data_IF_908156339741
#
_entry.id   IF_908156339741
#
_cell.length_a   1.000
_cell.length_b   1.000
_cell.length_c   1.000
_cell.angle_alpha   90.00
_cell.angle_beta   90.00
_cell.angle_gamma   90.00
#
_symmetry.space_group_name_H-M   'P 1'
#
loop_
_entity.id
_entity.type
_entity.pdbx_description
1 polymer ?
#
# COMPACT_ATOMS: atom_id res chain seq x y z
N UNK A 1 0.99 -26.48 -13.84
CA UNK A 1 0.86 -25.20 -14.61
C UNK A 1 -0.77 -24.41 -15.05
N UNK A 2 -1.42 -26.19 -15.23
CA UNK A 2 -2.86 -25.35 -15.71
C UNK A 2 -3.94 -24.56 -14.19
N UNK A 3 -3.68 -25.18 -13.18
CA UNK A 3 -3.88 -24.09 -11.63
C UNK A 3 -3.64 -22.93 -11.71
N UNK A 4 -2.45 -22.81 -11.99
CA UNK A 4 -1.79 -20.57 -12.25
C UNK A 4 -2.66 -20.29 -13.10
N UNK A 5 -3.23 -20.61 -14.16
CA UNK A 5 -3.95 -20.03 -15.41
C UNK A 5 -5.01 -19.93 -15.10
N UNK A 6 -5.57 -20.95 -14.31
CA UNK A 6 -6.92 -21.04 -13.71
C UNK A 6 -7.39 -19.78 -12.68
N UNK A 7 -6.94 -19.90 -12.36
CA UNK A 7 -6.66 -18.65 -11.05
C UNK A 7 -6.49 -16.96 -11.48
N UNK A 8 -5.54 -16.98 -12.24
CA UNK A 8 -5.71 -16.10 -13.28
C UNK A 8 -6.66 -15.24 -13.92
N UNK A 9 -7.26 -16.49 -14.69
CA UNK A 9 -8.69 -16.09 -15.25
C UNK A 9 -10.03 -15.90 -14.27
N UNK A 10 -9.41 -16.72 -13.58
CA UNK A 10 -10.45 -16.60 -12.24
C UNK A 10 -10.91 -15.13 -11.78
N UNK A 11 -9.85 -14.42 -11.39
CA UNK A 11 -9.38 -13.04 -10.98
C UNK A 11 -9.34 -12.33 -11.72
N UNK A 12 -9.40 -12.17 -13.33
CA UNK A 12 -9.36 -11.39 -14.44
C UNK A 12 -10.74 -11.67 -14.50
N UNK A 13 -11.84 -12.68 -14.63
CA UNK A 13 -13.51 -12.98 -14.83
C UNK A 13 -14.05 -11.93 -13.89
N UNK A 14 -13.38 -12.01 -12.60
CA UNK A 14 -14.19 -11.23 -10.95
C UNK A 14 -13.81 -9.86 -11.30
N UNK A 15 -12.59 -9.50 -11.20
CA UNK A 15 -12.46 -7.82 -12.51
C UNK A 15 -13.18 -7.39 -12.99
N UNK A 16 -13.59 -8.24 -14.07
CA UNK A 16 -14.40 -7.59 -15.20
C UNK A 16 -15.43 -7.82 -14.86
N UNK A 17 -15.80 -8.55 -14.52
CA UNK A 17 -17.61 -8.86 -13.77
C UNK A 17 -17.90 -7.50 -12.74
N UNK A 18 -16.85 -7.45 -12.05
CA UNK A 18 -17.16 -6.32 -10.95
C UNK A 18 -16.96 -5.27 -11.26
N UNK A 19 -16.18 -4.75 -12.51
CA UNK A 19 -15.92 -3.45 -13.10
C UNK A 19 -17.18 -3.24 -13.81
N UNK A 20 -17.82 -4.20 -14.43
CA UNK A 20 -18.93 -4.09 -15.14
C UNK A 20 -20.23 -3.51 -14.38
N UNK A 21 -20.21 -4.46 -13.65
CA UNK A 21 -21.78 -3.79 -12.82
C UNK A 21 -21.09 -2.88 -12.04
N UNK A 22 -19.95 -2.41 -11.81
CA UNK A 22 -20.05 -0.70 -11.31
C UNK A 22 -19.63 0.34 -12.17
N UNK A 23 -19.45 -0.29 -13.55
CA UNK A 23 -20.27 0.96 -14.53
C UNK A 23 -21.10 1.19 -14.75
N UNK A 24 -22.13 0.05 -14.74
CA UNK A 24 -23.42 0.03 -14.31
C UNK A 24 -24.20 0.66 -14.13
N UNK A 25 -23.76 0.66 -12.52
CA UNK A 25 -24.03 1.10 -11.12
C UNK A 25 -23.74 2.73 -11.41
N UNK A 26 -22.71 2.85 -11.42
CA UNK A 26 -22.41 4.48 -11.47
C UNK A 26 -22.95 5.35 -12.84
N UNK A 27 -23.28 4.49 -14.20
CA UNK A 27 -23.59 4.67 -15.29
C UNK A 27 -25.68 5.04 -14.92
N UNK A 28 -26.29 4.42 -14.63
CA UNK A 28 -27.55 4.43 -13.93
C UNK A 28 -28.09 5.44 -12.76
N UNK A 29 -26.49 6.05 -11.69
CA UNK A 29 -26.97 6.64 -11.00
C UNK A 29 -26.82 8.27 -11.63
N UNK A 30 -25.43 8.65 -12.23
CA UNK A 30 -24.68 9.60 -12.56
C UNK A 30 -25.35 10.24 -14.18
N UNK A 31 -25.43 8.91 -15.08
CA UNK A 31 -24.92 9.09 -16.56
C UNK A 31 -23.34 9.07 -16.89
N UNK A 32 -23.56 9.17 -18.22
CA UNK A 32 -21.93 9.43 -18.65
C UNK A 32 -21.50 10.58 -18.31
N UNK A 33 -22.20 11.58 -18.58
CA UNK A 33 -21.15 13.02 -18.31
C UNK A 33 -20.88 13.62 -16.93
N UNK A 34 -21.89 13.18 -15.74
CA UNK A 34 -21.32 13.74 -14.40
C UNK A 34 -20.33 12.37 -14.23
N UNK A 35 -20.41 11.01 -14.49
CA UNK A 35 -19.20 9.48 -14.77
C UNK A 35 -18.14 10.26 -14.85
N UNK A 36 -18.21 10.80 -15.79
CA UNK A 36 -16.75 11.37 -16.83
C UNK A 36 -16.23 12.46 -15.86
N UNK A 37 -16.63 13.86 -15.69
CA UNK A 37 -16.22 14.46 -14.93
C UNK A 37 -15.64 14.16 -13.22
N UNK A 38 -16.60 13.23 -13.20
CA UNK A 38 -16.18 12.45 -11.62
C UNK A 38 -15.05 11.89 -11.69
N UNK A 39 -14.67 10.76 -12.48
CA UNK A 39 -13.52 10.08 -12.76
C UNK A 39 -12.52 10.88 -12.65
N UNK A 40 -12.43 12.08 -14.10
CA UNK A 40 -11.35 13.03 -13.95
C UNK A 40 -11.07 13.67 -12.83
N UNK A 41 -11.73 14.02 -12.36
CA UNK A 41 -11.54 14.84 -10.91
C UNK A 41 -11.16 14.31 -9.86
N UNK A 42 -11.26 12.41 -9.52
CA UNK A 42 -11.11 11.20 -8.57
C UNK A 42 -9.45 11.10 -8.65
N UNK A 43 -9.14 11.70 -10.20
CA UNK A 43 -7.75 10.74 -10.61
C UNK A 43 -6.56 11.83 -10.08
N UNK A 44 -6.94 13.35 -9.83
CA UNK A 44 -6.42 14.27 -8.94
C UNK A 44 -5.81 13.92 -7.51
N UNK A 45 -6.49 13.50 -6.40
CA UNK A 45 -6.23 13.02 -4.79
C UNK A 45 -5.43 11.51 -5.30
N UNK A 46 -5.72 10.38 -6.28
CA UNK A 46 -4.93 9.60 -6.41
C UNK A 46 -4.01 9.68 -7.54
N UNK A 47 -3.59 10.60 -7.96
CA UNK A 47 -1.94 11.44 -8.24
C UNK A 47 -1.24 11.53 -7.16
N UNK A 48 -1.92 11.72 -6.12
CA UNK A 48 -0.65 12.57 -4.82
C UNK A 48 -0.63 11.05 -3.95
N UNK A 49 -1.93 10.10 -3.94
CA UNK A 49 -1.88 9.22 -2.96
C UNK A 49 -0.86 7.78 -3.21
N UNK A 50 -1.28 7.42 -4.58
CA UNK A 50 -0.37 6.49 -4.96
C UNK A 50 0.85 6.34 -4.81
N UNK A 51 1.81 7.80 -5.68
CA UNK A 51 2.99 8.31 -5.67
C UNK A 51 3.44 8.21 -4.06
N UNK A 52 2.50 8.73 -2.97
CA UNK A 52 3.34 8.73 -1.95
C UNK A 52 3.78 6.89 -1.25
N UNK A 53 2.40 6.27 -1.31
CA UNK A 53 2.37 4.85 -0.96
C UNK A 53 3.97 4.37 -1.97
N UNK A 54 4.22 4.53 -3.21
CA UNK A 54 5.09 3.61 -4.04
C UNK A 54 6.23 4.54 -3.80
N UNK A 55 6.34 5.97 -2.86
CA UNK A 55 8.01 6.29 -2.30
C UNK A 55 8.30 5.47 -1.00
N UNK A 56 7.08 4.77 -0.18
CA UNK A 56 7.46 4.00 0.87
C UNK A 56 8.00 3.32 0.78
N UNK A 57 7.80 2.27 -0.45
CA UNK A 57 8.67 1.18 -0.72
C UNK A 57 9.67 1.25 -1.54
N UNK A 58 10.37 1.68 -0.94
CA UNK A 58 12.06 2.46 -2.46
C UNK A 58 12.86 1.17 -1.64
N UNK A 59 13.17 0.78 -0.77
CA UNK A 59 14.24 -0.20 -0.26
C UNK A 59 14.19 -1.52 -1.41
N UNK A 60 13.01 -2.14 -1.48
CA UNK A 60 12.73 -3.51 -1.75
C UNK A 60 11.30 -2.98 -2.41
N UNK A 61 11.31 -2.83 -4.10
CA UNK A 61 10.06 -2.51 -4.85
C UNK A 61 9.00 -3.86 -5.24
N UNK A 62 8.06 -3.82 -4.65
CA UNK A 62 7.20 -4.56 -4.88
C UNK A 62 6.73 -4.87 -6.31
N UNK A 63 6.76 -6.30 -6.75
CA UNK A 63 6.28 -6.63 -8.39
C UNK A 63 4.61 -6.15 -8.27
N UNK A 64 4.96 -5.15 -9.94
CA UNK A 64 3.75 -4.30 -9.98
C UNK A 64 2.97 -5.15 -10.37
N UNK A 65 2.05 -6.53 -10.29
CA UNK A 65 1.06 -7.26 -10.71
C UNK A 65 0.60 -7.08 -8.94
N UNK A 66 1.80 -7.51 -7.54
CA UNK A 66 0.86 -7.19 -6.81
C UNK A 66 0.02 -5.59 -6.13
N UNK A 67 0.87 -4.72 -6.58
CA UNK A 67 0.75 -3.44 -6.57
C UNK A 67 -1.12 -3.49 -7.17
N UNK A 68 -0.56 -3.55 -8.87
CA UNK A 68 -2.39 -3.87 -9.71
C UNK A 68 -2.95 -4.21 -9.11
N UNK A 69 -2.87 -5.78 -8.36
CA UNK A 69 -4.65 -6.57 -7.77
C UNK A 69 -4.70 -5.88 -6.39
N UNK A 70 -3.89 -5.01 -5.80
CA UNK A 70 -4.12 -4.81 -4.27
C UNK A 70 -5.44 -3.55 -4.55
N UNK A 71 -4.16 -2.58 -6.10
CA UNK A 71 -5.35 -1.60 -6.11
C UNK A 71 -6.89 -2.02 -6.74
N UNK A 72 -6.44 -2.79 -7.62
CA UNK A 72 -7.64 -3.15 -8.71
C UNK A 72 -8.59 -3.98 -7.79
N UNK A 73 -8.04 -4.69 -6.91
CA UNK A 73 -9.29 -5.27 -5.80
C UNK A 73 -9.76 -4.49 -5.18
N UNK A 74 -8.94 -3.28 -4.67
CA UNK A 74 -9.88 -2.30 -3.88
C UNK A 74 -10.96 -1.36 -4.85
N UNK A 75 -10.57 -0.99 -5.89
CA UNK A 75 -11.16 -0.05 -6.87
C UNK A 75 -12.60 -0.71 -7.48
N UNK A 76 -12.27 -2.14 -7.67
CA UNK A 76 -13.17 -3.01 -8.27
C UNK A 76 -14.01 -3.80 -7.36
N UNK A 77 -13.55 -4.92 -6.96
CA UNK A 77 -14.21 -5.90 -6.45
C UNK A 77 -15.09 -5.46 -4.65
N UNK A 78 -13.75 -4.90 -4.18
CA UNK A 78 -14.50 -4.05 -2.81
C UNK A 78 -15.79 -3.27 -2.67
N UNK A 79 -15.42 -1.89 -3.73
CA UNK A 79 -15.98 -1.04 -4.03
C UNK A 79 -17.46 -1.65 -4.57
N UNK A 80 -17.56 -2.83 -5.41
CA UNK A 80 -18.97 -3.22 -6.13
C UNK A 80 -19.51 -4.18 -5.06
N UNK A 81 -19.07 -5.28 -3.80
CA UNK A 81 -19.43 -5.84 -2.91
C UNK A 81 -19.99 -5.07 -1.70
N UNK A 82 -19.02 -4.04 -1.65
CA UNK A 82 -19.51 -2.87 -0.44
C UNK A 82 -20.88 -2.15 -0.77
N UNK A 83 -20.81 -1.47 -2.16
CA UNK A 83 -21.86 -1.00 -2.80
C UNK A 83 -23.28 -1.39 -2.14
N UNK A 84 -23.41 -3.17 -2.90
CA UNK A 84 -24.74 -4.17 -2.57
C UNK A 84 -24.67 -4.27 -1.23
N UNK A 85 -23.72 -4.50 -0.23
CA UNK A 85 -23.77 -4.55 1.33
C UNK A 85 -24.44 -3.65 1.85
N UNK A 86 -24.09 -2.43 1.82
CA UNK A 86 -24.18 -1.02 2.39
C UNK A 86 -25.73 -0.52 1.91
N UNK A 87 -25.80 -0.64 0.66
CA UNK A 87 -27.39 -0.58 0.00
C UNK A 87 -28.44 -1.14 0.92
N UNK A 88 -28.38 -2.82 0.77
CA UNK A 88 -28.77 -3.57 1.31
C UNK A 88 -28.89 -3.58 2.69
N UNK A 89 -27.93 -3.32 3.41
CA UNK A 89 -28.11 -3.12 4.69
C UNK A 89 -28.95 -1.59 5.50
N UNK A 90 -28.46 -0.47 4.64
CA UNK A 90 -29.59 0.54 4.84
C UNK A 90 -30.72 0.53 4.70
N UNK A 91 -31.04 -0.57 3.24
CA UNK A 91 -32.53 -0.39 3.45
C UNK A 91 -33.35 -1.52 4.20
N UNK A 92 -33.16 -2.72 5.01
CA UNK A 92 -33.19 -3.09 6.25
C UNK A 92 -33.32 -2.77 7.42
N UNK A 93 -32.17 -1.66 7.86
CA UNK A 93 -32.03 -1.00 8.65
C UNK A 93 -32.73 0.53 9.40
N UNK A 94 -33.44 1.47 8.05
CA UNK A 94 -34.62 1.82 8.00
C UNK A 94 -35.31 1.36 8.07
N UNK A 95 -36.08 0.12 7.53
CA UNK A 95 -37.51 -0.41 8.11
C UNK A 95 -37.51 -0.56 9.68
N UNK A 96 -36.01 -0.73 9.80
CA UNK A 96 -36.25 -1.19 11.74
C UNK A 96 -35.94 -0.54 12.49
N UNK A 97 -35.28 0.39 12.46
CA UNK A 97 -35.40 1.64 13.29
C UNK A 97 -34.74 3.03 12.76
N UNK A 98 -35.07 4.23 13.43
CA UNK A 98 -35.14 5.44 13.10
C UNK A 98 -33.83 6.34 13.27
N UNK A 99 -33.27 5.23 13.41
CA UNK A 99 -31.36 5.48 13.50
C UNK A 99 -31.52 4.53 12.38
N UNK A 100 -31.38 3.90 11.98
CA UNK A 100 -30.94 2.78 10.65
C UNK A 100 -30.20 3.67 9.73
N UNK A 101 -30.28 4.64 9.51
CA UNK A 101 -29.21 5.13 8.24
C UNK A 101 -27.65 5.92 8.90
N UNK A 102 -28.15 5.90 10.11
CA UNK A 102 -26.80 6.54 11.00
C UNK A 102 -26.09 5.49 11.70
N UNK A 103 -26.64 4.30 11.52
CA UNK A 103 -25.94 2.98 12.15
C UNK A 103 -25.39 2.26 10.31
N UNK A 104 -26.36 2.45 9.44
CA UNK A 104 -25.81 1.82 8.24
C UNK A 104 -24.30 2.69 7.82
N UNK A 105 -24.53 4.20 7.71
CA UNK A 105 -23.32 5.18 7.43
C UNK A 105 -22.07 4.82 8.56
N UNK A 106 -22.11 5.06 9.92
CA UNK A 106 -21.58 5.31 10.73
C UNK A 106 -20.79 3.78 11.00
N UNK A 107 -21.70 2.55 10.77
CA UNK A 107 -21.40 0.94 11.97
C UNK A 107 -20.93 0.06 10.63
N UNK A 108 -22.30 0.02 9.99
CA UNK A 108 -22.21 -0.91 8.72
C UNK A 108 -20.98 -0.42 7.62
N UNK A 109 -21.02 0.56 7.05
CA UNK A 109 -19.83 0.80 6.31
C UNK A 109 -18.10 0.51 6.77
N UNK A 110 -18.56 0.84 7.24
CA UNK A 110 -16.66 0.67 7.86
C UNK A 110 -16.55 -0.59 7.91
N UNK A 111 -17.56 -1.45 8.46
CA UNK A 111 -17.21 -2.78 8.85
C UNK A 111 -16.88 -3.84 7.83
N UNK A 112 -18.15 -3.50 6.61
CA UNK A 112 -17.53 -4.06 5.28
C UNK A 112 -16.77 -3.32 4.35
N UNK A 113 -16.57 -2.28 4.26
CA UNK A 113 -15.82 -2.20 3.30
C UNK A 113 -14.51 -1.94 3.81
N UNK A 114 -13.61 -1.68 5.33
CA UNK A 114 -12.31 -2.21 5.49
C UNK A 114 -12.19 -3.97 5.82
N UNK A 115 -13.26 -4.70 5.80
CA UNK A 115 -13.48 -5.81 5.90
C UNK A 115 -12.55 -5.98 4.21
N UNK A 116 -13.72 -6.07 3.48
CA UNK A 116 -12.98 -6.18 1.93
C UNK A 116 -12.28 -5.77 1.51
N UNK A 117 -11.29 -4.53 1.80
CA UNK A 117 -10.31 -3.58 1.45
C UNK A 117 -8.68 -4.80 2.24
N UNK A 118 -9.25 -4.66 3.33
CA UNK A 118 -8.22 -5.89 4.30
C UNK A 118 -8.26 -7.67 3.60
N UNK A 119 -9.59 -7.89 3.06
CA UNK A 119 -9.47 -9.16 2.35
C UNK A 119 -8.56 -9.55 1.06
N UNK A 120 -8.29 -8.14 0.61
CA UNK A 120 -7.27 -7.97 -0.94
C UNK A 120 -6.12 -8.55 -0.17
N UNK A 121 -5.60 -7.62 0.71
CA UNK A 121 -4.28 -7.92 1.54
C UNK A 121 -3.92 -9.02 1.85
N UNK A 122 -4.72 -9.53 2.69
CA UNK A 122 -4.84 -11.33 3.21
C UNK A 122 -4.72 -12.43 1.53
N UNK A 123 -5.23 -12.12 0.93
CA UNK A 123 -5.09 -12.52 -0.65
C UNK A 123 -4.12 -12.78 -1.17
N UNK A 124 -3.30 -11.50 -1.09
CA UNK A 124 -1.46 -11.22 -1.62
C UNK A 124 -1.44 -12.42 -0.41
N UNK A 125 -0.99 -12.45 0.82
CA UNK A 125 -0.35 -12.78 1.83
C UNK A 125 -0.76 -14.61 1.79
N UNK A 126 -1.81 -14.89 1.73
CA UNK A 126 -2.23 -16.26 1.62
C UNK A 126 -1.27 -16.79 -0.07
N UNK A 127 -1.23 -16.58 -1.18
CA UNK A 127 -0.94 -16.83 -2.12
C UNK A 127 0.54 -16.73 -2.74
N UNK A 128 0.95 -15.44 -1.74
CA UNK A 128 2.14 -15.50 -1.74
C UNK A 128 3.26 -15.39 -0.56
N UNK A 129 2.58 -16.07 0.59
CA UNK A 129 3.80 -15.46 1.82
C UNK A 129 5.11 -15.27 1.57
N UNK A 130 5.86 -15.85 0.47
CA UNK A 130 7.19 -15.56 0.34
C UNK A 130 7.59 -14.12 -0.11
N UNK A 131 7.06 -13.51 -0.85
CA UNK A 131 7.37 -12.26 -1.19
C UNK A 131 6.26 -11.16 -0.03
N UNK A 132 5.82 -11.25 0.56
CA UNK A 132 5.30 -10.59 1.87
C UNK A 132 5.93 -11.00 2.67
N UNK A 133 6.58 -9.87 3.43
CA UNK A 133 7.74 -9.93 4.02
C UNK A 133 7.66 -8.66 5.54
N UNK A 134 7.24 -7.66 5.18
CA UNK A 134 7.45 -6.61 6.09
C UNK A 134 5.77 -5.83 6.64
N UNK A 135 6.26 -5.26 7.73
CA UNK A 135 5.30 -3.92 7.90
C UNK A 135 5.27 -3.08 6.68
N UNK A 136 5.85 -3.01 5.83
CA UNK A 136 5.82 -2.21 5.06
C UNK A 136 5.02 -2.35 3.48
N UNK A 137 5.53 -3.76 3.42
CA UNK A 137 4.13 -4.36 2.39
C UNK A 137 2.84 -4.43 2.93
N UNK A 138 2.49 -4.84 4.01
CA UNK A 138 1.19 -4.06 4.60
C UNK A 138 0.76 -2.95 4.40
N UNK A 139 1.67 -2.13 4.60
CA UNK A 139 1.14 -0.39 4.28
C UNK A 139 1.04 -0.27 3.11
N UNK A 140 1.99 -0.47 2.19
CA UNK A 140 2.10 -0.43 0.85
C UNK A 140 0.48 -1.37 0.08
N UNK A 141 0.17 -2.36 0.22
CA UNK A 141 -0.83 -3.17 -0.50
C UNK A 141 -2.18 -3.39 0.31
N UNK A 142 -2.23 -2.44 1.63
CA UNK A 142 -3.43 -2.13 2.01
C UNK A 142 -3.43 -0.30 1.70
N UNK A 143 -2.65 0.30 1.68
CA UNK A 143 -3.63 1.71 1.59
C UNK A 143 -3.44 1.20 -0.15
N UNK A 144 -2.91 0.80 -1.46
CA UNK A 144 -3.36 0.44 -2.29
C UNK A 144 -4.32 0.36 -2.72
N UNK A 145 -5.25 -1.23 -1.90
CA UNK A 145 -6.21 -1.50 -1.43
C UNK A 145 -7.31 -0.47 -1.65
N UNK A 146 -7.13 0.38 0.07
CA UNK A 146 -7.84 1.62 -0.17
C UNK A 146 -7.84 3.02 -0.76
N UNK A 147 -6.71 3.10 -1.73
CA UNK A 147 -6.71 3.86 -2.15
C UNK A 147 -7.24 3.75 -3.88
N UNK A 148 -7.40 2.79 -4.32
CA UNK A 148 -8.14 1.44 -5.69
C UNK A 148 -10.11 2.13 -5.14
N UNK A 149 -10.27 1.91 -4.35
CA UNK A 149 -11.70 2.01 -3.06
C UNK A 149 -12.39 3.39 -2.99
N UNK A 150 -11.10 4.40 -2.73
CA UNK A 150 -11.32 5.85 -2.82
C UNK A 150 -11.60 6.28 -4.06
N UNK A 151 -10.93 6.32 -5.29
CA UNK A 151 -10.76 6.18 -5.90
C UNK A 151 -12.27 6.36 -7.21
N UNK A 152 -12.74 4.74 -6.81
CA UNK A 152 -14.17 4.43 -7.23
C UNK A 152 -15.63 4.51 -6.29
N UNK A 153 -15.12 5.02 -5.11
CA UNK A 153 -16.11 5.66 -4.26
C UNK A 153 -16.06 7.55 -4.57
N UNK A 154 -15.05 8.25 -4.80
CA UNK A 154 -14.70 9.41 -5.20
C UNK A 154 -15.64 9.51 -6.83
N UNK A 155 -15.55 9.11 -7.33
CA UNK A 155 -16.72 9.21 -9.01
C UNK A 155 -18.34 9.26 -8.17
N UNK A 156 -18.88 8.22 -7.46
CA UNK A 156 -20.13 8.41 -6.63
C UNK A 156 -20.52 10.01 -6.22
N UNK A 157 -19.31 10.02 -4.97
CA UNK A 157 -19.39 11.45 -4.72
C UNK A 157 -19.41 12.52 -5.23
N UNK A 158 -18.38 12.77 -6.13
CA UNK A 158 -18.25 13.81 -6.66
C UNK A 158 -19.09 14.20 -8.31
N UNK A 159 -19.67 12.65 -8.94
CA UNK A 159 -20.55 12.83 -9.36
C UNK A 159 -22.22 13.02 -8.97
N UNK A 160 -22.19 12.66 -7.60
CA UNK A 160 -23.89 12.97 -6.88
C UNK A 160 -23.86 14.83 -6.80
N UNK A 161 -22.78 15.17 -6.15
CA UNK A 161 -22.59 16.20 -6.04
C UNK A 161 -23.00 17.21 -7.36
N UNK A 162 -21.75 16.93 -8.36
CA UNK A 162 -22.23 18.05 -9.76
C UNK A 162 -23.24 17.61 -9.97
N UNK A 163 -23.95 16.80 -9.92
CA UNK A 163 -25.67 16.79 -10.26
C UNK A 163 -26.60 17.71 -9.64
N UNK A 164 -26.15 17.35 -8.31
CA UNK A 164 -26.77 18.40 -7.19
C UNK A 164 -26.43 20.08 -7.29
N UNK A 165 -25.62 20.27 -7.26
CA UNK A 165 -24.88 21.65 -7.51
C UNK A 165 -24.11 22.24 -8.61
N UNK A 166 -24.23 21.49 -9.28
CA UNK A 166 -23.09 21.52 -10.74
C UNK A 166 -21.98 21.55 -10.38
N UNK A 167 -21.09 22.37 -10.85
CA UNK A 167 -19.55 22.59 -10.85
C UNK A 167 -18.96 23.40 -9.13
N UNK A 168 -19.82 23.82 -8.63
CA UNK A 168 -19.81 24.77 -7.04
C UNK A 168 -19.88 23.47 -6.17
N UNK A 169 -20.79 22.63 -6.10
CA UNK A 169 -21.36 21.34 -5.43
C UNK A 169 -19.90 20.43 -5.34
N UNK A 170 -19.96 20.13 -6.61
CA UNK A 170 -18.30 19.35 -7.01
C UNK A 170 -17.00 19.69 -6.24
N UNK A 171 -16.88 20.94 -6.34
CA UNK A 171 -15.30 22.08 -5.77
C UNK A 171 -15.86 21.48 -4.68
N UNK A 172 -16.97 21.63 -3.68
CA UNK A 172 -16.81 21.66 -2.18
C UNK A 172 -16.85 20.36 -1.64
N UNK A 173 -17.55 19.40 -2.55
CA UNK A 173 -16.74 17.90 -1.70
C UNK A 173 -15.57 17.25 -2.37
N UNK A 174 -15.09 18.08 -3.35
CA UNK A 174 -13.32 18.04 -3.96
C UNK A 174 -12.52 18.50 -2.83
N UNK A 175 -13.31 19.50 -2.17
CA UNK A 175 -12.48 20.32 -1.08
C UNK A 175 -12.00 19.14 0.19
N UNK A 176 -13.16 18.50 0.17
CA UNK A 176 -13.29 17.73 1.82
C UNK A 176 -12.60 16.23 1.17
N UNK A 177 -13.07 15.63 0.28
CA UNK A 177 -12.20 14.17 -0.26
C UNK A 177 -11.02 14.22 -1.05
N UNK A 178 -11.16 15.09 -1.41
CA UNK A 178 -9.35 15.53 -2.80
C UNK A 178 -8.29 16.27 -1.73
N UNK A 179 -8.89 17.26 -1.43
CA UNK A 179 -7.84 17.89 -0.75
C UNK A 179 -7.52 17.68 1.08
N UNK A 180 -8.68 17.58 1.69
CA UNK A 180 -8.53 17.26 3.43
C UNK A 180 -8.37 16.10 3.56
N UNK A 181 -9.05 15.01 2.89
CA UNK A 181 -9.61 13.82 2.88
C UNK A 181 -8.84 13.05 1.99
N UNK A 182 -7.92 12.92 1.29
CA UNK A 182 -7.13 12.39 0.22
C UNK A 182 -6.63 10.83 0.94
N UNK A 183 -6.18 10.65 2.03
CA UNK A 183 -5.45 9.70 2.71
C UNK A 183 -6.35 9.71 3.73
N UNK A 184 -7.65 9.66 3.93
CA UNK A 184 -8.68 9.20 4.98
C UNK A 184 -8.27 7.13 4.90
N UNK A 185 -9.29 7.14 3.87
CA UNK A 185 -9.29 5.48 3.56
C UNK A 185 -7.40 5.08 3.49
N UNK A 186 -6.98 5.04 3.25
CA UNK A 186 -5.54 4.78 3.16
C UNK A 186 -4.74 4.51 4.38
N UNK A 187 -5.11 5.78 5.46
CA UNK A 187 -4.82 5.49 7.18
C UNK A 187 -5.35 4.33 7.67
N UNK A 188 -7.02 4.87 7.37
CA UNK A 188 -7.77 3.37 7.90
C UNK A 188 -7.16 2.15 7.79
N UNK A 189 -7.32 1.42 6.71
CA UNK A 189 -6.70 -0.06 6.40
C UNK A 189 -5.76 0.04 6.45
N UNK A 190 -4.75 0.93 6.52
CA UNK A 190 -3.07 0.98 6.68
C UNK A 190 -2.79 0.43 8.10
N UNK A 191 -4.03 0.33 9.33
CA UNK A 191 -3.91 0.08 10.17
C UNK A 191 -3.96 -1.62 10.15
N UNK A 192 -4.71 -2.13 9.54
CA UNK A 192 -4.91 -3.65 9.15
C UNK A 192 -3.60 -3.98 8.84
N UNK A 193 -3.07 -3.29 7.59
CA UNK A 193 -1.92 -3.82 7.10
C UNK A 193 -0.66 -3.72 7.68
N UNK A 194 -0.55 -2.56 8.61
CA UNK A 194 0.51 -2.68 9.79
C UNK A 194 0.41 -4.15 10.57
N UNK A 195 -0.63 -4.35 11.15
CA UNK A 195 -1.16 -5.79 12.13
C UNK A 195 -0.78 -6.75 10.64
N UNK A 196 -1.26 -7.30 9.58
CA UNK A 196 -0.84 -8.12 8.71
C UNK A 196 0.77 -8.03 8.74
N UNK A 197 1.42 -7.09 8.30
CA UNK A 197 2.60 -6.87 8.26
C UNK A 197 3.58 -7.66 9.29
N UNK A 198 3.00 -6.93 10.29
CA UNK A 198 3.98 -7.46 11.72
C UNK A 198 3.99 -9.19 12.54
N UNK A 199 2.38 -9.63 11.63
CA UNK A 199 2.06 -11.17 11.67
C UNK A 199 2.90 -11.95 10.54
N UNK A 200 2.92 -11.16 9.33
CA UNK A 200 3.48 -12.41 8.21
C UNK A 200 4.92 -13.51 8.88
N UNK A 201 5.72 -12.62 9.33
CA UNK A 201 7.07 -13.71 9.82
C UNK A 201 6.88 -14.42 10.81
N UNK A 202 5.59 -14.05 12.07
CA UNK A 202 5.72 -14.48 13.08
C UNK A 202 5.02 -15.78 13.02
N UNK A 203 4.98 -16.56 13.72
CA UNK A 203 4.84 -18.36 13.98
C UNK A 203 3.62 -17.81 15.60
N UNK A 204 2.39 -18.83 15.39
CA UNK A 204 1.76 -18.91 15.91
C UNK A 204 0.09 -18.07 16.23
N UNK A 205 -1.12 -18.89 16.58
CA UNK A 205 -2.33 -17.83 16.20
C UNK A 205 -2.53 -16.67 17.00
N UNK A 206 -2.21 -16.04 17.73
CA UNK A 206 -1.97 -14.51 18.28
C UNK A 206 -0.87 -13.86 16.91
N UNK A 207 0.03 -13.84 16.97
CA UNK A 207 0.98 -13.11 15.54
C UNK A 207 -0.22 -13.47 14.05
N UNK A 208 -0.31 -14.55 13.88
CA UNK A 208 -1.29 -14.52 12.46
C UNK A 208 -2.58 -14.53 12.52
N UNK A 209 -3.22 -14.25 13.98
CA UNK A 209 -4.72 -14.09 13.60
C UNK A 209 -5.19 -12.96 14.26
N UNK A 210 -4.79 -12.76 15.61
CA UNK A 210 -5.65 -11.82 16.85
C UNK A 210 -5.17 -10.75 16.35
N UNK A 211 -3.35 -10.81 16.29
CA UNK A 211 -3.15 -9.42 15.67
C UNK A 211 -3.74 -8.50 14.70
N UNK A 212 -3.64 -9.44 13.50
CA UNK A 212 -4.63 -8.53 12.47
C UNK A 212 -5.98 -8.62 12.29
N UNK A 213 -6.49 -9.08 13.11
CA UNK A 213 -7.81 -8.85 13.48
C UNK A 213 -7.92 -7.53 14.39
N UNK A 214 -7.37 -7.26 15.28
CA UNK A 214 -7.33 -6.19 16.15
C UNK A 214 -7.23 -4.88 14.90
N UNK A 215 -5.47 -5.38 14.11
CA UNK A 215 -5.64 -4.22 13.62
C UNK A 215 -6.51 -3.54 12.44
N UNK A 216 -7.66 -4.57 11.72
CA UNK A 216 -8.73 -4.66 11.38
C UNK A 216 -9.95 -3.91 11.91
N UNK A 217 -9.99 -4.52 13.29
CA UNK A 217 -10.81 -3.45 14.31
C UNK A 217 -10.27 -1.87 14.09
N UNK A 218 -9.00 -1.79 14.49
CA UNK A 218 -8.95 -0.46 14.63
C UNK A 218 -9.32 0.39 12.88
N UNK A 219 -8.89 -0.01 12.09
CA UNK A 219 -9.39 0.80 10.66
C UNK A 219 -10.93 0.44 10.99
N UNK A 220 -11.88 -0.37 11.60
CA UNK A 220 -13.05 0.08 11.31
C UNK A 220 -13.55 0.96 12.08
N UNK A 221 -12.71 1.28 13.44
CA UNK A 221 -13.15 2.12 14.30
C UNK A 221 -12.38 3.70 13.77
N UNK A 222 -11.36 3.76 13.21
CA UNK A 222 -11.20 5.21 12.49
C UNK A 222 -11.77 5.15 11.29
N UNK A 223 -12.48 4.63 10.25
CA UNK A 223 -13.28 5.13 9.25
C UNK A 223 -14.59 5.38 10.26
N UNK A 224 -15.04 4.72 10.65
CA UNK A 224 -16.45 5.32 11.63
C UNK A 224 -16.21 6.15 12.55
N UNK A 225 -15.21 6.59 13.00
CA UNK A 225 -15.24 7.76 13.57
C UNK A 225 -14.96 9.08 12.35
N UNK A 226 -14.41 9.01 11.77
CA UNK A 226 -14.67 9.48 9.98
C UNK A 226 -15.90 9.78 9.81
N UNK A 227 -16.62 9.09 9.57
CA UNK A 227 -18.03 8.69 9.10
C UNK A 227 -19.23 9.54 10.22
N UNK A 228 -18.79 9.35 11.92
CA UNK A 228 -19.53 9.61 12.35
C UNK A 228 -19.57 11.57 12.46
N UNK A 229 -18.01 11.94 12.14
CA UNK A 229 -17.56 13.40 12.12
C UNK A 229 -18.70 13.89 10.84
N UNK A 230 -18.57 13.32 10.03
CA UNK A 230 -19.41 13.70 8.73
C UNK A 230 -20.97 13.98 8.83
N UNK A 231 -21.76 12.70 9.56
CA UNK A 231 -22.87 12.99 9.98
C UNK A 231 -23.49 13.75 11.09
N UNK A 232 -22.75 14.02 12.07
CA UNK A 232 -22.78 15.15 12.83
C UNK A 232 -22.95 16.72 12.60
N UNK A 233 -23.11 16.85 11.61
CA UNK A 233 -22.86 18.10 10.48
C UNK A 233 -22.02 18.82 10.61
N UNK A 234 -21.61 19.98 9.67
CA UNK A 234 -20.76 21.27 9.55
C UNK A 234 -20.32 21.94 11.05
N UNK A 235 -21.40 21.99 11.79
CA UNK A 235 -20.90 22.43 13.07
C UNK A 235 -20.17 21.74 13.63
N UNK A 236 -18.49 22.31 13.89
CA UNK A 236 -17.66 21.08 14.95
C UNK A 236 -16.99 20.09 13.60
N UNK A 237 -17.53 20.09 12.66
CA UNK A 237 -16.76 19.40 11.40
C UNK A 237 -15.15 19.65 11.76
N UNK A 238 -14.73 21.05 11.25
CA UNK A 238 -13.07 21.25 11.44
C UNK A 238 -12.66 21.00 12.21
N UNK A 239 -13.22 21.50 13.58
CA UNK A 239 -12.50 21.06 15.15
C UNK A 239 -12.80 19.97 15.38
N UNK A 240 -13.82 18.71 14.95
CA UNK A 240 -13.56 17.13 14.66
C UNK A 240 -12.35 16.31 14.15
N UNK A 241 -12.27 17.65 12.60
CA UNK A 241 -11.23 16.94 11.90
C UNK A 241 -9.89 17.12 12.39
N UNK A 242 -9.49 18.74 12.70
CA UNK A 242 -8.35 18.64 13.28
C UNK A 242 -8.16 18.30 14.85
N UNK A 243 -9.30 17.61 15.28
CA UNK A 243 -8.88 17.01 17.03
C UNK A 243 -8.83 15.20 16.95
N UNK A 244 -9.30 14.72 15.53
CA UNK A 244 -9.06 13.46 15.32
C UNK A 244 -8.34 12.98 14.42
N UNK A 245 -8.90 13.54 13.21
CA UNK A 245 -8.25 13.79 11.70
C UNK A 245 -6.68 13.42 11.49
N UNK A 246 -6.27 14.75 11.88
CA UNK A 246 -4.99 15.51 12.00
C UNK A 246 -3.99 14.63 12.79
N UNK A 247 -4.50 14.37 13.80
CA UNK A 247 -3.70 13.32 14.58
C UNK A 247 -3.61 11.73 14.10
N UNK A 248 -4.40 11.22 13.70
CA UNK A 248 -4.76 10.15 13.18
C UNK A 248 -3.51 9.79 11.71
N UNK A 249 -4.05 11.31 10.96
CA UNK A 249 -3.11 10.92 10.26
C UNK A 249 -1.23 11.10 10.56
N UNK A 250 -0.90 12.09 11.28
CA UNK A 250 0.66 12.39 11.90
C UNK A 250 0.95 11.40 12.26
N UNK A 251 -0.07 10.36 13.00
CA UNK A 251 0.30 9.18 13.79
C UNK A 251 1.01 8.33 13.19
N UNK A 252 -0.09 7.97 12.05
CA UNK A 252 -0.02 7.23 10.62
C UNK A 252 1.46 7.38 9.82
N UNK A 253 1.36 8.56 9.50
CA UNK A 253 2.75 9.32 8.36
C UNK A 253 3.77 9.12 9.16
N UNK A 254 3.81 9.29 10.18
CA UNK A 254 4.89 9.61 11.51
C UNK A 254 5.21 7.89 11.66
N UNK A 255 4.39 6.84 11.95
CA UNK A 255 4.72 5.89 11.86
C UNK A 255 5.48 4.60 10.78
N UNK A 256 4.58 4.88 9.94
CA UNK A 256 5.45 4.75 8.38
C UNK A 256 6.64 5.23 8.09
N UNK A 257 6.97 6.37 8.58
CA UNK A 257 8.52 7.31 7.93
C UNK A 257 9.43 6.74 8.88
N UNK A 258 9.04 6.20 10.23
CA UNK A 258 9.56 5.44 11.22
C UNK A 258 10.02 3.53 10.66
N UNK A 259 8.83 3.19 10.54
CA UNK A 259 9.17 2.04 9.80
C UNK A 259 9.85 1.70 8.84
N UNK A 260 9.94 2.62 7.60
CA UNK A 260 10.67 3.05 6.66
C UNK A 260 12.19 3.13 7.15
N UNK A 261 12.50 3.99 8.16
CA UNK A 261 13.84 4.22 8.47
C UNK A 261 14.73 3.33 9.28
N UNK A 262 13.32 2.44 10.23
CA UNK A 262 13.88 0.81 10.65
C UNK A 262 14.24 -0.16 9.83
N UNK A 263 13.30 -0.17 7.93
CA UNK A 263 14.04 -1.24 7.68
C UNK A 263 15.36 -0.54 7.00
N UNK A 264 15.62 0.51 6.78
CA UNK A 264 17.15 0.94 6.18
C UNK A 264 18.43 0.35 7.31
N UNK A 265 17.99 0.68 8.10
CA UNK A 265 18.80 0.27 9.49
C UNK A 265 19.17 -1.64 9.62
N UNK A 266 17.91 -2.02 9.01
CA UNK A 266 17.88 -3.65 9.16
C UNK A 266 18.39 -4.06 8.24
N UNK A 267 18.31 -3.49 7.02
CA UNK A 267 19.79 -3.86 5.73
C UNK A 267 21.06 -3.55 6.07
N UNK A 268 21.40 -2.25 6.93
CA UNK A 268 22.33 -1.90 7.40
C UNK A 268 23.07 -3.01 8.19
N UNK A 269 22.11 -3.16 9.39
CA UNK A 269 22.61 -4.34 10.02
C UNK A 269 23.50 -5.61 9.42
N UNK A 270 22.70 -6.03 8.54
CA UNK A 270 22.90 -7.50 7.63
C UNK A 270 23.98 -7.16 7.03
N UNK A 271 23.93 -6.16 6.23
CA UNK A 271 24.72 -6.18 5.63
C UNK A 271 26.53 -5.63 6.05
N UNK A 272 26.59 -4.91 7.13
CA UNK A 272 27.43 -4.89 7.99
C UNK A 272 28.75 -6.32 8.29
N UNK A 273 27.68 -7.18 8.02
CA UNK A 273 28.72 -8.53 8.48
C UNK A 273 29.16 -9.15 7.31
N UNK A 274 28.74 -8.83 6.44
CA UNK A 274 29.63 -8.71 4.91
C UNK A 274 30.50 -7.74 4.71
N UNK A 275 30.42 -6.59 5.15
CA UNK A 275 31.65 -5.72 5.34
C UNK A 275 32.92 -6.13 6.31
N UNK A 276 32.21 -6.74 7.39
CA UNK A 276 33.57 -7.68 8.44
C UNK A 276 34.04 -8.29 7.53
N UNK A 277 33.58 -9.02 6.42
CA UNK A 277 34.20 -10.22 5.73
C UNK A 277 35.29 -9.79 4.44
N UNK A 278 35.07 -8.54 4.47
CA UNK A 278 35.61 -7.54 3.08
C UNK A 278 34.86 -7.36 2.32
N UNK A 279 33.50 -8.12 1.55
CA UNK A 279 32.40 -8.03 0.74
C UNK A 279 31.87 -6.91 0.16
N UNK A 280 31.80 -5.83 1.19
CA UNK A 280 31.64 -4.47 1.39
C UNK A 280 32.29 -4.02 2.22
N UNK A 281 32.67 -2.26 1.64
CA UNK A 281 33.21 -1.11 2.79
C UNK A 281 32.07 -0.89 3.71
N UNK A 282 32.26 -0.41 4.70
CA UNK A 282 32.12 0.79 5.37
C UNK A 282 30.71 1.59 4.94
N UNK A 283 31.38 2.43 4.29
CA UNK A 283 30.87 3.38 3.50
C UNK A 283 29.54 3.25 2.50
N UNK A 284 30.22 1.96 1.65
CA UNK A 284 29.09 1.40 0.73
C UNK A 284 27.85 0.47 1.97
N UNK A 285 28.35 0.41 2.94
CA UNK A 285 26.78 -0.29 3.68
C UNK A 285 25.95 1.15 4.28
N UNK A 286 26.95 1.96 4.69
CA UNK A 286 26.09 2.77 5.26
C UNK A 286 25.11 3.92 3.31
N UNK A 287 26.27 3.74 2.66
CA UNK A 287 24.96 4.34 1.22
C UNK A 287 23.64 3.31 1.11
N UNK A 288 24.02 2.26 1.39
CA UNK A 288 22.87 0.97 0.71
C UNK A 288 21.37 1.22 2.00
N UNK A 289 22.26 1.13 3.14
CA UNK A 289 20.81 1.46 3.86
C UNK A 289 20.22 3.41 3.87
N UNK A 290 20.68 3.86 3.38
CA UNK A 290 20.03 5.10 3.42
C UNK A 290 19.15 5.89 2.14
N UNK A 291 18.58 6.36 1.76
CA UNK A 291 17.68 6.14 0.54
C UNK A 291 18.78 7.83 -0.01
N UNK A 292 18.19 9.00 1.21
CA UNK A 292 19.26 9.94 0.20
C UNK A 292 20.21 9.59 -0.15
N UNK A 293 21.44 8.80 0.33
CA UNK A 293 22.23 8.27 0.24
C UNK A 293 22.43 7.74 -1.07
N UNK A 294 21.45 6.73 -1.69
CA UNK A 294 21.24 6.19 -2.88
C UNK A 294 20.85 6.93 -3.93
N UNK A 295 20.37 7.69 -3.84
CA UNK A 295 19.98 8.70 -4.70
C UNK A 295 21.26 9.89 -4.86
N UNK A 296 22.10 9.99 -3.76
CA UNK A 296 22.97 10.75 -4.04
C UNK A 296 24.05 9.59 -5.17
N UNK A 297 24.72 8.19 -5.01
CA UNK A 297 25.14 7.70 -5.74
C UNK A 297 24.62 7.34 -6.48
N UNK A 298 23.64 7.37 -7.27
CA UNK A 298 22.87 7.31 -8.36
C UNK A 298 23.49 8.21 -9.52
N UNK A 299 23.09 9.21 -8.67
CA UNK A 299 23.76 10.55 -9.40
C UNK A 299 25.12 11.00 -9.75
N UNK A 300 26.09 10.78 -8.44
CA UNK A 300 26.88 9.92 -8.88
C UNK A 300 27.76 8.99 -10.05
N UNK A 301 27.02 7.97 -9.84
CA UNK A 301 27.32 7.14 -11.08
C UNK A 301 26.65 7.83 -12.27
N UNK A 302 25.34 8.24 -12.76
CA UNK A 302 25.35 9.00 -14.21
C UNK A 302 26.42 9.74 -14.20
N UNK A 303 26.67 10.64 -13.44
CA UNK A 303 27.67 11.96 -14.16
C UNK A 303 29.05 11.12 -14.41
N UNK A 304 29.46 9.98 -13.94
CA UNK A 304 30.74 9.88 -13.85
C UNK A 304 30.83 8.61 -15.25
N UNK A 305 29.50 8.12 -15.24
CA UNK A 305 29.81 6.77 -16.20
C UNK A 305 28.31 6.45 -16.69
N UNK A 306 27.71 7.75 -16.89
CA UNK A 306 26.69 7.99 -17.36
C UNK A 306 25.45 6.82 -17.53
N UNK A 307 24.16 5.94 -17.93
CA UNK A 307 23.46 5.30 -18.31
C UNK A 307 23.70 4.20 -18.14
N UNK A 308 25.20 3.84 -18.72
CA UNK A 308 25.74 2.19 -17.97
C UNK A 308 25.20 2.12 -16.14
N UNK A 309 26.38 3.25 -16.21
CA UNK A 309 26.87 3.24 -14.60
C UNK A 309 25.62 3.28 -13.57
N UNK A 310 24.78 4.09 -14.08
CA UNK A 310 23.55 4.47 -13.30
C UNK A 310 22.90 2.92 -13.11
N UNK A 311 22.42 1.98 -14.64
CA UNK A 311 22.20 1.24 -14.39
C UNK A 311 22.64 0.11 -13.49
N UNK A 312 23.72 0.00 -13.16
CA UNK A 312 24.89 -0.90 -12.59
C UNK A 312 24.43 -0.42 -11.11
N UNK A 313 24.67 0.62 -10.73
CA UNK A 313 24.45 1.14 -9.50
C UNK A 313 23.37 1.01 -9.38
N UNK A 314 22.15 0.51 -9.68
CA UNK A 314 20.72 1.14 -9.53
C UNK A 314 21.27 -0.95 -9.37
N UNK A 315 21.38 -1.79 -10.11
CA UNK A 315 21.41 -3.07 -10.12
C UNK A 315 22.47 -3.57 -8.40
N UNK A 316 23.50 -3.12 -7.97
CA UNK A 316 23.76 -2.68 -6.92
C UNK A 316 23.34 -2.55 -5.69
N UNK A 317 22.55 -1.80 -5.95
CA UNK A 317 21.44 -1.40 -4.66
C UNK A 317 20.58 -2.19 -4.10
N UNK A 318 19.46 -2.71 -5.65
CA UNK A 318 18.73 -3.39 -5.41
C UNK A 318 19.08 -5.08 -4.83
N UNK A 319 20.25 -5.43 -5.54
CA UNK A 319 20.83 -6.80 -5.06
C UNK A 319 21.77 -6.32 -3.42
N UNK A 320 21.51 -5.52 -3.09
CA UNK A 320 22.34 -5.42 -1.57
C UNK A 320 21.04 -5.29 -1.00
N UNK A 321 20.08 -4.82 -1.03
CA UNK A 321 18.61 -5.18 -0.98
C UNK A 321 18.17 -6.97 -0.36
N UNK A 322 17.79 -6.98 -1.74
CA UNK A 322 18.42 -8.87 -1.48
C UNK A 322 18.65 -9.99 -0.69
N UNK A 323 19.89 -9.24 -0.56
CA UNK A 323 21.42 -10.27 0.34
C UNK A 323 20.90 -9.75 1.73
N UNK A 324 20.32 -8.64 1.80
CA UNK A 324 19.85 -8.03 3.66
C UNK A 324 18.83 -8.86 3.96
N UNK A 325 17.66 -9.24 3.22
CA UNK A 325 16.55 -9.47 3.27
C UNK A 325 17.02 -11.34 3.43
N UNK A 326 17.61 -11.56 2.60
CA UNK A 326 17.99 -13.20 1.93
C UNK A 326 18.68 -13.45 3.37
N UNK A 327 19.63 -13.03 3.80
CA UNK A 327 19.98 -12.87 5.40
C UNK A 327 19.65 -12.72 6.57
N UNK A 328 18.48 -12.24 6.31
CA UNK A 328 17.55 -12.10 7.74
C UNK A 328 16.71 -13.30 7.92
N UNK A 329 15.91 -13.39 6.87
CA UNK A 329 14.96 -14.93 6.35
C UNK A 329 16.38 -16.01 6.79
N UNK A 330 17.34 -16.18 6.52
CA UNK A 330 18.55 -17.34 6.90
C UNK A 330 18.67 -17.46 8.44
N UNK A 331 18.74 -16.26 9.12
CA UNK A 331 18.94 -16.47 10.47
C UNK A 331 17.68 -16.93 11.15
N UNK A 332 16.35 -16.26 10.79
CA UNK A 332 14.91 -16.74 11.09
C UNK A 332 14.72 -18.06 10.79
N UNK A 333 15.49 -18.95 10.25
CA UNK A 333 15.27 -20.05 9.78
C UNK A 333 13.79 -20.58 8.34
N UNK A 334 13.07 -18.66 7.83
CA UNK A 334 12.46 -18.89 6.91
C UNK A 334 13.07 -18.80 5.41
N UNK A 335 14.19 -18.95 5.22
CA UNK A 335 15.08 -18.72 4.25
C UNK A 335 14.54 -20.10 3.09
N UNK A 336 14.10 -20.17 1.84
CA UNK A 336 14.32 -21.20 0.86
C UNK A 336 15.47 -22.05 1.13
N UNK A 337 15.35 -23.61 0.49
CA UNK A 337 16.78 -24.55 0.46
C UNK A 337 17.86 -24.10 -0.41
N UNK A 338 17.42 -23.66 -1.14
CA UNK A 338 18.35 -22.56 -2.40
C UNK A 338 19.19 -21.67 -1.80
N UNK A 339 18.82 -20.96 -0.94
CA UNK A 339 19.30 -19.22 0.30
C UNK A 339 21.04 -19.06 -0.11
N UNK A 340 21.40 -20.48 0.01
CA UNK A 340 23.17 -20.08 0.30
C UNK A 340 23.43 -20.25 -1.14
N UNK A 341 23.07 -20.42 -2.12
CA UNK A 341 23.36 -20.84 -3.81
C UNK A 341 23.24 -18.88 -3.68
N UNK A 342 21.94 -18.66 -3.45
CA UNK A 342 21.14 -17.35 -3.90
C UNK A 342 22.04 -16.14 -3.00
N UNK A 343 22.67 -16.29 -2.40
CA UNK A 343 23.89 -15.51 -1.04
C UNK A 343 24.54 -15.97 -1.95
N UNK A 344 25.57 -16.88 -2.45
CA UNK A 344 27.05 -16.31 -3.46
C UNK A 344 26.81 -15.68 -4.93
N UNK A 345 25.23 -15.78 -5.60
CA UNK A 345 25.34 -15.06 -6.66
C UNK A 345 25.02 -14.04 -6.32
N UNK A 346 24.37 -13.58 -5.03
CA UNK A 346 24.09 -11.80 -5.28
C UNK A 346 25.68 -11.35 -5.16
N UNK A 347 26.47 -11.73 -4.32
CA UNK A 347 27.62 -11.08 -3.72
C UNK A 347 28.36 -11.32 -4.98
N UNK A 348 28.27 -12.15 -5.83
CA UNK A 348 29.21 -11.94 -6.70
C UNK A 348 28.69 -10.88 -8.19
N UNK A 349 27.43 -11.18 -8.30
CA UNK A 349 26.68 -10.28 -9.11
C UNK A 349 26.80 -8.76 -8.38
N UNK A 350 26.89 -8.29 -7.41
CA UNK A 350 27.25 -7.12 -6.75
C UNK A 350 28.82 -6.90 -7.04
N UNK A 351 29.75 -7.69 -6.89
CA UNK A 351 31.18 -7.22 -7.20
C UNK A 351 30.77 -6.84 -9.12
N UNK A 352 30.19 -7.58 -9.94
CA UNK A 352 30.40 -7.91 -11.12
C UNK A 352 29.79 -6.15 -11.36
N UNK A 353 28.95 -5.61 -10.86
CA UNK A 353 28.19 -4.35 -11.14
C UNK A 353 29.08 -3.03 -10.62
N UNK A 354 29.44 -3.43 -8.92
CA UNK A 354 30.87 -2.49 -8.85
C UNK A 354 31.66 -2.07 -9.47
N UNK A 355 32.01 -3.15 -10.71
CA UNK A 355 33.20 -2.70 -11.43
C UNK A 355 32.81 -1.90 -12.35
N UNK A 356 31.84 -1.84 -13.19
CA UNK A 356 30.30 -1.19 -13.98
C UNK A 356 30.83 0.72 -13.93
N UNK A 357 30.44 0.82 -12.03
CA UNK A 357 30.64 2.11 -12.06
C UNK A 357 32.02 2.71 -11.20
N UNK A 358 32.77 1.77 -10.84
CA UNK A 358 34.36 1.64 -10.67
C UNK A 358 35.44 1.35 -11.17
N UNK A 359 35.15 1.73 -12.30
CA UNK A 359 36.77 0.76 -12.88
C UNK A 359 38.14 1.02 -12.10
N UNK A 360 38.62 0.19 -12.03
CA UNK A 360 40.23 -0.32 -11.41
C UNK A 360 40.13 -0.35 -10.30
N UNK A 361 38.98 -0.60 -9.00
CA UNK A 361 39.75 -1.03 -7.33
C UNK A 361 39.63 -2.76 -7.40
N UNK A 362 40.31 -2.98 -6.93
CA UNK A 362 40.38 -4.04 -7.12
C UNK A 362 39.53 -4.73 -5.84
N UNK A 363 38.59 -5.83 -6.30
CA UNK A 363 37.05 -6.66 -5.27
C UNK A 363 37.89 -6.66 -4.38
N UNK A 364 37.30 -6.59 -2.75
CA UNK A 364 38.18 -6.96 -1.87
C UNK A 364 37.88 -8.04 -1.92
N UNK A 365 38.92 -9.06 -1.20
CA UNK A 365 39.61 -10.36 -1.65
C UNK A 365 38.75 -11.21 -1.29
N UNK A 366 38.78 -12.49 -2.31
CA UNK A 366 37.86 -13.36 -2.09
C UNK A 366 38.28 -14.82 -1.42
N UNK A 367 37.80 -14.96 -0.25
CA UNK A 367 38.60 -15.86 1.02
C UNK A 367 37.35 -16.35 1.48
#
# INVERSE_FOLDING_TARGET
MLRRWLLIAAVLVLFLISGLLLALALGSELGLQAAGVAALTALLPLGIVVPALLWLDRYESEPIRYLGFAFGWGALVATTVSLVLNTGSLAVLQAVTAEGEAVAIVVVAPVVEESLKTLGVLLILWFRRNEFDGVIDGIVYAGLSAAGFAFAENILYFGQAFLEGGGEGLVGVFVVRGILGPFAHPVFTCAAGVAIGWGCRRRGVWAQTVVPLLGLIVAMLLHAGWNLSAVIGLDGFVARYLALQVPVFVVGVGYALWARRREGQLIGRHLAGYAGHGWLSGPEVVMLASLPQRREARRWALAHGGRPALAAMRRFQDTATELALLRERMQHGTARPDARVAEREALQAMGDYRRAFLPGQPSPVRN
#
